data_IF_077978304306
#
_entry.id   IF_077978304306
#
_cell.length_a   1.000
_cell.length_b   1.000
_cell.length_c   1.000
_cell.angle_alpha   90.00
_cell.angle_beta   90.00
_cell.angle_gamma   90.00
#
_symmetry.space_group_name_H-M   'P 1'
#
loop_
_entity.id
_entity.type
_entity.pdbx_description
1 polymer ?
#
# COMPACT_ATOMS: atom_id res chain seq x y z
N UNK A 1 -1.14 13.36 23.50
CA UNK A 1 -3.08 12.84 23.79
C UNK A 1 -3.37 14.46 23.57
N UNK A 2 -3.43 15.60 23.70
CA UNK A 2 -4.03 16.65 22.96
C UNK A 2 -3.66 16.96 21.38
N UNK A 3 -3.19 16.43 21.11
CA UNK A 3 -2.52 16.47 19.29
C UNK A 3 -3.83 15.70 18.36
N UNK A 4 -4.00 14.26 19.11
CA UNK A 4 -5.33 13.52 18.41
C UNK A 4 -6.61 13.85 19.02
N UNK A 5 -6.60 14.39 19.96
CA UNK A 5 -8.15 15.08 20.77
C UNK A 5 -8.56 16.62 19.42
N UNK A 6 -7.45 17.12 19.20
CA UNK A 6 -7.87 18.42 18.15
C UNK A 6 -8.39 17.64 16.68
N UNK A 7 -7.51 16.40 16.31
CA UNK A 7 -7.37 16.08 14.92
C UNK A 7 -9.40 15.47 15.07
N UNK A 8 -9.47 14.61 16.12
CA UNK A 8 -10.87 14.25 16.10
C UNK A 8 -12.13 15.43 16.30
N UNK A 9 -11.61 16.24 16.74
CA UNK A 9 -12.46 17.06 16.63
C UNK A 9 -12.84 18.20 15.65
N UNK A 10 -11.96 18.38 14.69
CA UNK A 10 -11.86 18.86 13.26
C UNK A 10 -12.48 17.99 12.33
N UNK A 11 -12.43 16.30 12.48
CA UNK A 11 -12.86 15.42 11.95
C UNK A 11 -14.32 15.52 11.80
N UNK A 12 -14.84 15.50 13.02
CA UNK A 12 -16.29 15.88 13.50
C UNK A 12 -17.04 17.65 13.21
N UNK A 13 -15.97 18.16 12.30
CA UNK A 13 -16.32 19.65 12.23
C UNK A 13 -16.35 20.69 13.06
N UNK A 14 -15.88 20.52 14.65
CA UNK A 14 -15.97 21.24 15.34
C UNK A 14 -14.51 22.32 15.23
N UNK A 15 -14.55 23.41 16.07
CA UNK A 15 -13.25 24.09 16.82
C UNK A 15 -12.44 23.28 17.56
N UNK A 16 -11.12 23.38 17.26
CA UNK A 16 -10.02 23.27 18.01
C UNK A 16 -9.02 23.94 18.89
N UNK A 17 -9.04 25.24 18.31
CA UNK A 17 -8.47 26.20 19.23
C UNK A 17 -8.16 26.04 20.73
N UNK A 18 -9.42 25.89 21.62
CA UNK A 18 -9.45 25.80 23.04
C UNK A 18 -8.52 24.20 23.85
N UNK A 19 -7.93 23.52 22.72
CA UNK A 19 -7.87 22.11 22.90
C UNK A 19 -6.23 22.23 22.54
N UNK A 20 -6.08 23.35 21.81
CA UNK A 20 -4.49 23.70 21.57
C UNK A 20 -3.67 24.14 22.79
N UNK A 21 -2.60 23.65 23.02
CA UNK A 21 -1.21 24.00 23.74
C UNK A 21 -1.16 25.39 23.97
N UNK A 22 -1.07 25.95 24.89
CA UNK A 22 -0.50 27.78 24.51
C UNK A 22 0.09 28.08 23.99
N UNK A 23 1.30 27.43 24.03
CA UNK A 23 2.61 27.91 22.43
C UNK A 23 2.26 27.92 20.99
N UNK A 24 1.21 26.97 21.21
CA UNK A 24 0.45 26.87 19.63
C UNK A 24 -0.79 27.56 19.53
N UNK A 25 -1.38 28.42 20.44
CA UNK A 25 -2.07 29.36 20.91
C UNK A 25 -1.81 30.54 20.70
N UNK A 26 -0.67 31.01 21.01
CA UNK A 26 -0.26 32.21 20.94
C UNK A 26 0.82 32.31 19.84
N UNK A 27 0.90 31.49 19.13
CA UNK A 27 1.87 31.44 17.13
C UNK A 27 0.48 31.86 16.16
N UNK A 28 -0.97 31.12 16.65
CA UNK A 28 -1.95 31.19 15.79
C UNK A 28 -2.74 32.63 16.34
N UNK A 29 -2.38 32.82 17.78
CA UNK A 29 -3.48 34.11 18.41
C UNK A 29 -2.90 35.93 17.24
N UNK A 30 -3.41 35.82 16.33
CA UNK A 30 -3.57 37.41 16.00
C UNK A 30 -4.85 37.35 14.69
N UNK A 31 -5.77 36.52 14.60
CA UNK A 31 -6.66 36.15 13.49
C UNK A 31 -8.19 36.59 13.97
N UNK A 32 -8.75 36.38 12.78
CA UNK A 32 -9.88 35.83 13.12
C UNK A 32 -10.12 34.34 13.46
N UNK A 33 -11.31 33.78 13.93
CA UNK A 33 -11.39 32.30 14.47
C UNK A 33 -11.31 31.37 13.18
N UNK A 34 -11.79 31.62 12.36
CA UNK A 34 -10.95 30.77 10.97
C UNK A 34 -9.88 30.63 10.36
N UNK A 35 -8.81 31.92 10.91
CA UNK A 35 -7.87 31.86 10.65
C UNK A 35 -7.07 31.12 11.61
N UNK A 36 -7.47 31.28 12.66
CA UNK A 36 -7.01 30.54 13.94
C UNK A 36 -6.58 29.40 13.92
N UNK A 37 -8.19 28.72 13.46
CA UNK A 37 -8.28 27.41 12.82
C UNK A 37 -7.11 27.03 11.71
N UNK A 38 -7.03 27.84 11.18
CA UNK A 38 -6.50 27.27 9.57
C UNK A 38 -5.35 27.49 10.18
N UNK A 39 -4.43 28.48 10.57
CA UNK A 39 -2.83 28.48 11.54
C UNK A 39 -2.63 26.96 12.32
N UNK A 40 -3.66 26.91 13.17
CA UNK A 40 -3.35 25.61 14.05
C UNK A 40 -3.15 24.36 13.20
N UNK A 41 -4.26 24.71 12.11
CA UNK A 41 -4.26 23.60 11.34
C UNK A 41 -2.88 23.11 10.55
N UNK A 42 -2.33 24.13 10.56
CA UNK A 42 -0.90 24.30 9.89
C UNK A 42 0.11 24.20 10.58
N UNK A 43 0.37 24.31 11.40
CA UNK A 43 1.20 23.65 12.97
C UNK A 43 0.96 22.29 12.98
N UNK A 44 -0.51 22.02 13.00
CA UNK A 44 -0.42 20.72 13.77
C UNK A 44 0.26 19.52 12.55
N UNK A 45 -0.05 19.81 11.13
CA UNK A 45 0.41 18.80 9.88
C UNK A 45 1.38 19.25 10.26
N UNK A 46 2.27 20.11 10.41
CA UNK A 46 4.29 20.38 10.86
C UNK A 46 4.57 19.61 11.59
N UNK A 47 3.77 19.39 12.82
CA UNK A 47 4.31 18.48 14.11
C UNK A 47 3.94 17.20 13.61
N UNK A 48 2.68 16.79 12.93
CA UNK A 48 2.99 15.38 12.47
C UNK A 48 3.73 15.50 11.50
N UNK A 49 4.25 16.17 10.28
CA UNK A 49 5.35 15.58 9.34
C UNK A 49 6.63 15.72 9.87
N UNK A 50 6.82 16.48 10.73
CA UNK A 50 8.08 16.70 10.82
C UNK A 50 8.96 16.29 12.38
N UNK A 51 7.87 16.05 13.33
CA UNK A 51 8.21 16.47 14.59
C UNK A 51 7.59 15.22 15.57
N UNK A 52 6.72 14.30 14.58
CA UNK A 52 6.18 13.09 15.26
C UNK A 52 6.27 12.38 14.88
N UNK A 53 7.25 12.22 13.59
CA UNK A 53 7.53 11.34 12.26
C UNK A 53 8.49 9.94 13.39
N UNK A 54 7.85 9.12 13.36
CA UNK A 54 8.84 7.47 13.75
C UNK A 54 10.08 8.01 13.56
N UNK A 55 10.87 7.80 14.76
CA UNK A 55 12.96 8.11 14.46
C UNK A 55 12.78 6.43 13.78
N UNK A 56 13.77 7.00 12.68
CA UNK A 56 13.61 5.81 11.75
C UNK A 56 14.49 4.69 12.92
N UNK A 57 13.72 3.08 12.52
CA UNK A 57 14.78 2.19 13.30
C UNK A 57 16.04 2.05 13.66
N UNK A 58 16.78 1.94 14.83
CA UNK A 58 18.16 1.75 14.52
C UNK A 58 18.53 0.96 14.07
N UNK A 59 17.63 -0.13 13.70
CA UNK A 59 17.97 -1.52 13.15
C UNK A 59 17.36 -1.68 11.77
N UNK A 60 17.96 -2.24 10.78
CA UNK A 60 17.10 -2.38 9.54
C UNK A 60 17.35 -3.91 9.45
N UNK A 61 15.91 -4.62 9.48
CA UNK A 61 15.85 -5.28 9.06
C UNK A 61 16.02 -6.28 7.73
N UNK A 62 17.21 -6.98 7.48
CA UNK A 62 17.80 -7.13 5.76
C UNK A 62 16.40 -8.01 5.49
N UNK A 63 15.90 -7.19 4.23
CA UNK A 63 14.91 -8.46 3.91
C UNK A 63 15.59 -8.54 2.50
N UNK A 64 15.27 -10.08 1.96
CA UNK A 64 16.06 -10.63 0.67
C UNK A 64 15.63 -9.21 -0.82
N UNK A 65 15.96 -9.30 -1.61
CA UNK A 65 15.70 -8.43 -2.64
C UNK A 65 14.48 -8.54 -3.63
N UNK A 66 14.25 -9.76 -3.42
CA UNK A 66 12.76 -10.53 -3.68
C UNK A 66 12.15 -11.42 -2.67
N UNK A 67 10.73 -11.28 -2.82
CA UNK A 67 10.19 -11.87 -2.33
C UNK A 67 10.28 -13.59 -2.58
N UNK A 68 10.88 -14.92 -1.53
CA UNK A 68 10.18 -15.83 -2.32
C UNK A 68 8.91 -16.34 -2.81
N UNK A 69 8.99 -17.35 -3.80
CA UNK A 69 8.19 -17.79 -4.38
C UNK A 69 7.28 -18.84 -3.33
N UNK A 70 5.99 -18.67 -3.07
CA UNK A 70 5.66 -19.28 -2.18
C UNK A 70 5.46 -21.26 -2.23
N UNK A 71 5.73 -21.61 -3.79
CA UNK A 71 5.39 -23.28 -3.93
C UNK A 71 6.64 -23.07 -5.00
N UNK A 72 7.49 -24.21 -5.07
CA UNK A 72 8.53 -24.33 -6.41
C UNK A 72 8.18 -23.79 -7.49
N UNK A 73 9.11 -23.41 -9.12
CA UNK A 73 8.24 -23.19 -10.27
C UNK A 73 8.10 -24.82 -10.83
N UNK A 74 6.89 -24.50 -11.61
CA UNK A 74 6.87 -25.98 -12.62
C UNK A 74 8.16 -26.75 -12.77
N UNK A 75 8.59 -27.85 -13.21
CA UNK A 75 9.82 -28.49 -13.77
C UNK A 75 9.66 -27.93 -15.12
N UNK A 76 10.86 -27.43 -15.89
CA UNK A 76 10.90 -27.17 -17.48
C UNK A 76 11.01 -28.52 -18.21
N UNK A 77 10.88 -29.36 -17.94
CA UNK A 77 10.55 -31.02 -18.93
C UNK A 77 8.94 -30.67 -19.10
N UNK A 78 8.40 -29.78 -17.65
CA UNK A 78 6.41 -29.82 -17.95
C UNK A 78 6.16 -28.61 -18.74
N UNK A 79 7.05 -27.72 -18.83
CA UNK A 79 6.53 -26.37 -19.29
C UNK A 79 5.88 -26.04 -20.80
N UNK A 80 6.45 -27.11 -21.73
CA UNK A 80 6.09 -27.27 -23.15
C UNK A 80 4.50 -27.77 -22.95
N UNK A 81 4.46 -28.79 -21.97
CA UNK A 81 2.85 -28.86 -22.01
C UNK A 81 1.86 -28.12 -21.48
N UNK A 82 2.45 -27.58 -20.17
CA UNK A 82 1.59 -26.13 -19.84
C UNK A 82 0.94 -25.44 -20.52
N UNK A 83 2.35 -25.00 -21.20
CA UNK A 83 2.24 -23.94 -22.30
C UNK A 83 1.31 -24.15 -23.57
N UNK A 84 1.35 -25.98 -24.17
CA UNK A 84 -0.49 -26.54 -25.03
C UNK A 84 -1.26 -26.31 -24.33
N UNK A 85 -1.34 -26.41 -23.02
CA UNK A 85 -2.53 -26.29 -22.18
C UNK A 85 -3.42 -25.12 -21.82
N UNK A 86 -2.31 -24.21 -21.85
CA UNK A 86 -2.85 -23.22 -22.25
C UNK A 86 -3.22 -22.43 -23.17
N UNK A 87 -2.16 -22.88 -24.34
CA UNK A 87 -2.98 -22.36 -25.49
C UNK A 87 -4.22 -22.62 -26.17
N UNK A 88 -4.51 -24.14 -26.24
CA UNK A 88 -5.88 -24.34 -26.08
C UNK A 88 -6.96 -24.24 -25.18
N UNK A 89 -6.60 -23.68 -24.02
CA UNK A 89 -7.20 -22.73 -23.02
C UNK A 89 -8.32 -21.25 -24.27
N UNK A 90 -9.34 -21.19 -24.87
CA UNK A 90 -9.57 -20.08 -25.47
C UNK A 90 -10.40 -19.25 -24.68
N UNK A 91 -10.70 -19.58 -23.55
CA UNK A 91 -11.28 -18.50 -22.63
C UNK A 91 -10.19 -18.51 -21.21
N UNK A 92 -10.42 -17.18 -20.59
CA UNK A 92 -9.99 -16.89 -19.21
C UNK A 92 -10.57 -18.16 -18.39
N UNK A 93 -11.53 -18.45 -18.50
CA UNK A 93 -12.11 -19.54 -17.61
C UNK A 93 -11.20 -20.97 -17.25
N UNK A 94 -11.07 -21.21 -18.59
CA UNK A 94 -10.22 -22.42 -19.15
C UNK A 94 -8.71 -22.20 -18.58
N UNK A 95 -8.47 -20.87 -18.82
CA UNK A 95 -6.83 -21.06 -18.49
C UNK A 95 -6.68 -20.82 -16.78
N UNK A 96 -7.90 -20.23 -16.14
CA UNK A 96 -7.74 -20.36 -14.70
C UNK A 96 -7.51 -21.92 -14.50
N UNK A 97 -8.43 -22.09 -15.22
CA UNK A 97 -8.31 -24.11 -14.58
C UNK A 97 -7.02 -24.98 -14.56
N UNK A 98 -6.45 -24.43 -15.99
CA UNK A 98 -4.88 -25.13 -16.11
C UNK A 98 -4.04 -24.85 -15.33
N UNK A 99 -4.39 -23.51 -15.02
CA UNK A 99 -3.51 -22.74 -13.72
C UNK A 99 -3.53 -23.33 -12.25
N UNK A 100 -5.31 -23.32 -11.76
CA UNK A 100 -5.82 -24.22 -10.91
C UNK A 100 -4.88 -25.36 -10.56
N UNK A 101 -5.45 -26.43 -11.30
CA UNK A 101 -4.42 -27.50 -11.75
C UNK A 101 -3.49 -27.71 -11.30
N UNK A 102 -2.24 -26.78 -11.73
CA UNK A 102 -0.89 -26.83 -11.91
C UNK A 102 -0.62 -26.12 -10.24
N UNK A 103 -1.39 -25.17 -9.23
CA UNK A 103 -1.29 -24.82 -8.87
C UNK A 103 -1.41 -26.04 -7.16
N UNK A 104 -2.69 -26.60 -7.64
CA UNK A 104 -3.20 -27.67 -6.37
C UNK A 104 -2.02 -29.35 -6.73
N UNK A 105 -1.36 -29.27 -7.50
CA UNK A 105 0.13 -30.02 -7.49
C UNK A 105 1.23 -29.29 -7.08
N UNK A 106 0.92 -28.17 -6.28
CA UNK A 106 2.03 -27.71 -5.40
C UNK A 106 3.18 -27.14 -6.19
N UNK A 107 2.58 -26.29 -7.51
CA UNK A 107 3.57 -25.96 -8.54
C UNK A 107 3.29 -24.06 -8.97
N UNK A 108 3.90 -23.63 -8.72
CA UNK A 108 3.43 -21.87 -9.97
C UNK A 108 4.20 -22.26 -11.59
N UNK A 109 3.42 -21.96 -11.94
CA UNK A 109 3.80 -21.74 -13.73
C UNK A 109 4.63 -20.11 -13.81
N UNK A 110 5.17 -20.76 -14.45
CA UNK A 110 6.31 -19.36 -14.90
C UNK A 110 5.79 -18.30 -15.82
N UNK A 111 6.08 -16.65 -15.56
CA UNK A 111 5.07 -15.80 -15.90
C UNK A 111 5.15 -16.03 -17.52
N UNK A 112 6.11 -15.90 -17.55
CA UNK A 112 6.37 -16.52 -19.53
C UNK A 112 5.87 -17.18 -20.23
N UNK A 113 5.10 -17.90 -19.19
CA UNK A 113 4.27 -19.29 -20.11
C UNK A 113 3.20 -18.94 -20.22
N UNK A 114 2.55 -17.56 -19.86
CA UNK A 114 0.87 -17.23 -19.85
C UNK A 114 0.77 -15.81 -19.92
N UNK A 115 1.59 -14.98 -20.09
CA UNK A 115 1.89 -13.63 -20.18
C UNK A 115 1.66 -13.29 -21.57
N UNK A 116 0.53 -12.88 -22.17
CA UNK A 116 0.35 -12.17 -23.05
C UNK A 116 1.60 -11.77 -24.20
N UNK A 117 2.13 -12.64 -25.01
CA UNK A 117 3.12 -12.04 -26.18
C UNK A 117 2.53 -10.45 -26.74
N UNK A 118 3.91 -9.93 -27.59
CA UNK A 118 3.22 -8.24 -28.15
C UNK A 118 2.30 -8.95 -29.49
N UNK A 119 2.30 -9.84 -29.57
CA UNK A 119 1.36 -10.38 -31.06
C UNK A 119 -0.20 -10.70 -30.77
N UNK A 120 -0.82 -10.45 -29.07
CA UNK A 120 -1.96 -10.74 -28.59
C UNK A 120 -3.09 -9.71 -28.52
N UNK A 121 -2.05 -8.57 -29.09
CA UNK A 121 -3.04 -6.71 -28.77
C UNK A 121 -3.68 -7.08 -29.78
N UNK A 122 -3.81 -7.63 -31.05
CA UNK A 122 -4.05 -7.38 -32.60
C UNK A 122 -5.86 -7.37 -32.09
#
# INVERSE_FOLDING_TARGET
TGLATMRDCWITGGASFDLAPTAWKTIADDASADEQERRLLAIAAQALDVALRPAAPKTLKRRPPLPRLALPMLPERLRPLSRAALKHAADARRKTRVVTLIASRGFVLHPMDWMPVASDQN
#
